data_IF_476276466525
#
_entry.id   IF_476276466525
#
_cell.length_a   1.000
_cell.length_b   1.000
_cell.length_c   1.000
_cell.angle_alpha   90.00
_cell.angle_beta   90.00
_cell.angle_gamma   90.00
#
_symmetry.space_group_name_H-M   'P 1'
#
loop_
_entity.id
_entity.type
_entity.pdbx_description
1 polymer ?
2 non-polymer ?
3 water ?
#
# COMPACT_ATOMS: atom_id res chain seq x y z
N UNK A 1 -15.76 7.77 6.46
CA UNK A 1 -14.74 8.38 5.60
C UNK A 1 -13.76 9.34 6.29
N UNK A 2 -12.50 9.29 5.85
CA UNK A 2 -11.38 9.97 6.48
C UNK A 2 -10.67 10.79 5.42
N UNK A 3 -9.96 11.84 5.84
CA UNK A 3 -9.21 12.67 4.89
C UNK A 3 -7.74 12.28 4.91
N UNK A 4 -7.20 11.96 3.72
CA UNK A 4 -5.79 11.57 3.62
C UNK A 4 -4.93 12.84 3.68
N UNK A 5 -3.65 12.73 4.08
CA UNK A 5 -3.00 11.49 4.50
C UNK A 5 -3.49 11.00 5.87
N UNK A 6 -3.46 9.69 6.05
CA UNK A 6 -3.91 9.06 7.27
C UNK A 6 -2.87 8.02 7.69
N UNK A 7 -2.60 7.98 9.00
CA UNK A 7 -1.75 6.96 9.58
C UNK A 7 -2.59 6.01 10.42
N UNK A 8 -2.62 4.75 10.01
CA UNK A 8 -3.22 3.66 10.77
C UNK A 8 -2.15 3.08 11.69
N UNK A 9 -2.35 3.08 13.02
CA UNK A 9 -1.40 2.42 13.91
C UNK A 9 -1.52 0.91 13.74
N UNK A 10 -0.36 0.23 13.84
CA UNK A 10 -0.25 -1.23 13.82
C UNK A 10 0.48 -1.63 15.08
N UNK A 11 -0.18 -1.63 16.26
CA UNK A 11 0.52 -1.71 17.54
C UNK A 11 1.23 -3.04 17.74
N UNK A 12 2.49 -3.06 18.08
CA UNK A 12 3.22 -4.32 18.12
C UNK A 12 3.66 -4.79 16.75
N UNK A 13 3.43 -3.96 15.71
CA UNK A 13 3.80 -4.30 14.36
C UNK A 13 2.83 -5.31 13.75
N UNK A 14 3.28 -5.92 12.65
CA UNK A 14 2.49 -6.89 11.92
C UNK A 14 2.99 -8.31 12.23
N UNK A 15 2.16 -9.28 11.86
CA UNK A 15 2.41 -10.69 12.13
C UNK A 15 1.75 -11.47 11.00
N UNK A 16 2.31 -12.63 10.59
CA UNK A 16 1.62 -13.51 9.63
C UNK A 16 0.16 -13.79 10.02
N UNK A 17 -0.69 -13.75 8.99
CA UNK A 17 -2.13 -13.93 9.07
C UNK A 17 -2.89 -12.63 9.34
N UNK A 18 -2.18 -11.51 9.53
CA UNK A 18 -2.82 -10.19 9.60
C UNK A 18 -3.22 -9.70 8.20
N UNK A 19 -4.51 -9.35 8.08
CA UNK A 19 -5.05 -8.91 6.81
C UNK A 19 -5.48 -7.46 6.98
N UNK A 20 -4.85 -6.55 6.21
CA UNK A 20 -5.15 -5.13 6.30
C UNK A 20 -6.00 -4.81 5.08
N UNK A 21 -7.16 -4.18 5.33
CA UNK A 21 -8.13 -3.80 4.31
C UNK A 21 -8.25 -2.27 4.26
N UNK A 22 -7.98 -1.71 3.07
CA UNK A 22 -8.14 -0.29 2.80
C UNK A 22 -9.25 -0.16 1.74
N UNK A 23 -10.30 0.58 2.07
CA UNK A 23 -11.44 0.85 1.19
C UNK A 23 -11.40 2.33 0.87
N UNK A 24 -11.63 2.66 -0.39
CA UNK A 24 -11.88 4.04 -0.73
C UNK A 24 -12.22 4.15 -2.21
N UNK A 25 -12.15 5.38 -2.71
CA UNK A 25 -12.47 5.68 -4.10
C UNK A 25 -11.31 6.49 -4.69
N UNK A 26 -10.88 6.09 -5.89
CA UNK A 26 -9.87 6.85 -6.59
C UNK A 26 -10.48 8.16 -7.09
N UNK A 27 -9.76 9.25 -6.88
CA UNK A 27 -10.23 10.55 -7.35
C UNK A 27 -10.25 10.58 -8.87
N UNK A 28 -11.10 11.40 -9.52
CA UNK A 28 -11.18 11.37 -10.99
C UNK A 28 -9.90 11.72 -11.74
N UNK A 29 -9.10 12.67 -11.23
CA UNK A 29 -7.95 13.12 -12.01
C UNK A 29 -6.67 12.40 -11.54
N UNK A 30 -6.79 11.20 -10.95
CA UNK A 30 -5.71 10.70 -10.10
C UNK A 30 -4.35 10.60 -10.80
N UNK A 31 -3.27 10.91 -10.07
CA UNK A 31 -1.89 10.74 -10.54
C UNK A 31 -1.20 9.61 -9.77
N UNK A 32 -1.49 9.51 -8.48
CA UNK A 32 -0.76 8.53 -7.67
C UNK A 32 -1.51 8.17 -6.39
N UNK A 33 -1.16 7.00 -5.85
CA UNK A 33 -1.60 6.50 -4.55
C UNK A 33 -0.37 5.90 -3.85
N UNK A 34 -0.31 5.98 -2.51
CA UNK A 34 0.79 5.37 -1.78
C UNK A 34 0.29 4.78 -0.46
N UNK A 35 0.75 3.56 -0.21
CA UNK A 35 0.72 2.95 1.13
C UNK A 35 2.17 2.83 1.59
N UNK A 36 2.45 3.20 2.84
CA UNK A 36 3.80 3.13 3.41
C UNK A 36 3.74 2.42 4.76
N UNK A 37 4.18 1.15 4.80
CA UNK A 37 4.34 0.42 6.05
C UNK A 37 5.67 0.82 6.65
N UNK A 38 5.64 1.48 7.81
CA UNK A 38 6.79 2.15 8.39
C UNK A 38 7.30 1.40 9.62
N UNK A 39 8.63 1.31 9.70
CA UNK A 39 9.32 0.94 10.93
C UNK A 39 10.14 2.16 11.34
N UNK A 40 9.58 2.98 12.24
CA UNK A 40 10.17 4.28 12.54
C UNK A 40 10.25 5.11 11.25
N UNK A 41 11.44 5.58 10.88
CA UNK A 41 11.63 6.33 9.65
C UNK A 41 11.79 5.44 8.43
N UNK A 42 12.05 4.14 8.61
CA UNK A 42 12.22 3.26 7.46
C UNK A 42 10.85 2.89 6.91
N UNK A 43 10.81 2.66 5.61
CA UNK A 43 9.58 2.20 4.97
C UNK A 43 9.83 0.78 4.52
N UNK A 44 9.24 -0.14 5.29
CA UNK A 44 9.42 -1.56 5.03
C UNK A 44 8.84 -1.94 3.67
N UNK A 45 7.71 -1.31 3.34
CA UNK A 45 6.97 -1.60 2.12
C UNK A 45 6.17 -0.39 1.71
N UNK A 46 6.59 0.15 0.55
CA UNK A 46 5.91 1.24 -0.13
C UNK A 46 5.25 0.63 -1.37
N UNK A 47 3.93 0.81 -1.48
CA UNK A 47 3.10 0.36 -2.58
C UNK A 47 2.55 1.61 -3.29
N UNK A 48 2.97 1.80 -4.54
CA UNK A 48 2.80 3.12 -5.18
C UNK A 48 2.24 3.00 -6.61
N UNK A 49 0.90 2.86 -6.77
CA UNK A 49 0.27 3.00 -8.09
C UNK A 49 0.53 4.40 -8.69
N UNK A 50 1.12 4.42 -9.90
CA UNK A 50 1.33 5.63 -10.68
C UNK A 50 0.46 5.54 -11.94
N UNK A 51 -0.43 6.54 -12.11
CA UNK A 51 -1.38 6.60 -13.22
C UNK A 51 -0.74 7.13 -14.51
N UNK A 52 0.37 7.86 -14.42
CA UNK A 52 1.01 8.41 -15.62
C UNK A 52 2.51 8.55 -15.38
N UNK A 53 3.22 7.43 -15.42
CA UNK A 53 4.67 7.43 -15.49
C UNK A 53 5.09 7.20 -16.94
N UNK A 54 5.56 8.25 -17.58
CA UNK A 54 5.92 8.19 -19.01
C UNK A 54 4.71 7.68 -19.82
N UNK A 55 3.54 8.20 -19.46
CA UNK A 55 2.26 7.88 -20.12
C UNK A 55 1.91 6.41 -20.01
N UNK A 56 2.39 5.73 -18.96
CA UNK A 56 2.01 4.35 -18.66
C UNK A 56 1.52 4.29 -17.22
N UNK A 57 0.69 3.28 -16.92
CA UNK A 57 0.23 3.02 -15.56
C UNK A 57 1.08 1.87 -15.05
N UNK A 58 1.64 2.02 -13.84
CA UNK A 58 2.53 1.02 -13.26
C UNK A 58 2.34 1.06 -11.73
N UNK A 59 2.54 -0.12 -11.10
CA UNK A 59 2.71 -0.22 -9.66
C UNK A 59 4.21 -0.29 -9.32
N UNK A 60 4.68 0.63 -8.47
CA UNK A 60 6.05 0.66 -7.99
C UNK A 60 6.03 0.26 -6.52
N UNK A 61 6.81 -0.77 -6.19
CA UNK A 61 7.05 -1.20 -4.81
C UNK A 61 8.51 -1.01 -4.44
N UNK A 62 8.76 -0.62 -3.20
CA UNK A 62 10.14 -0.40 -2.73
C UNK A 62 10.17 -0.35 -1.20
N UNK A 63 11.40 -0.25 -0.68
CA UNK A 63 11.74 -0.07 0.71
C UNK A 63 12.68 1.13 0.83
N UNK A 64 12.53 1.89 1.92
CA UNK A 64 13.40 3.01 2.25
C UNK A 64 14.10 2.72 3.56
N UNK A 65 15.46 2.69 3.51
CA UNK A 65 16.32 2.42 4.66
C UNK A 65 17.28 3.59 4.84
N UNK A 66 17.35 4.15 6.05
CA UNK A 66 18.27 5.24 6.35
C UNK A 66 18.03 6.37 5.33
N UNK A 67 16.75 6.52 4.98
CA UNK A 67 16.29 7.61 4.12
C UNK A 67 16.71 7.42 2.67
N UNK A 68 17.17 6.23 2.25
CA UNK A 68 17.50 5.93 0.86
C UNK A 68 16.56 4.87 0.28
N UNK A 69 16.01 5.14 -0.90
CA UNK A 69 15.19 4.18 -1.62
C UNK A 69 16.07 3.07 -2.21
N UNK A 70 15.60 1.82 -2.08
CA UNK A 70 16.30 0.68 -2.61
C UNK A 70 15.88 0.35 -4.04
N UNK A 71 15.99 -0.94 -4.38
CA UNK A 71 15.63 -1.45 -5.69
C UNK A 71 14.11 -1.56 -5.86
N UNK A 72 13.57 -0.88 -6.90
CA UNK A 72 12.15 -0.95 -7.22
C UNK A 72 11.76 -2.30 -7.83
N UNK A 73 10.57 -2.79 -7.41
CA UNK A 73 9.88 -3.90 -8.05
C UNK A 73 8.63 -3.32 -8.71
N UNK A 74 8.49 -3.55 -10.01
CA UNK A 74 7.46 -2.91 -10.81
C UNK A 74 6.52 -3.99 -11.36
N UNK A 75 5.25 -3.63 -11.49
CA UNK A 75 4.21 -4.48 -12.04
C UNK A 75 3.38 -3.65 -12.99
N UNK A 76 3.13 -4.14 -14.21
CA UNK A 76 2.31 -3.39 -15.15
C UNK A 76 0.82 -3.72 -15.01
N UNK A 77 0.50 -4.84 -14.34
CA UNK A 77 -0.90 -5.13 -14.01
C UNK A 77 -1.38 -4.00 -13.11
N UNK A 78 -2.49 -3.36 -13.46
CA UNK A 78 -2.90 -2.10 -12.84
C UNK A 78 -4.40 -2.13 -12.64
N UNK A 79 -4.89 -2.54 -11.47
CA UNK A 79 -6.32 -2.71 -11.27
C UNK A 79 -7.17 -1.51 -10.84
N UNK A 80 -6.56 -0.32 -10.75
CA UNK A 80 -7.23 0.88 -10.28
C UNK A 80 -7.72 1.65 -11.48
N UNK A 81 -8.81 2.38 -11.30
CA UNK A 81 -9.35 3.25 -12.33
C UNK A 81 -9.75 4.54 -11.61
N UNK A 82 -9.42 5.67 -12.24
CA UNK A 82 -9.91 6.96 -11.76
C UNK A 82 -11.41 6.89 -11.56
N UNK A 83 -11.86 7.46 -10.43
CA UNK A 83 -13.29 7.57 -10.17
C UNK A 83 -13.91 6.35 -9.51
N UNK A 84 -13.20 5.21 -9.42
CA UNK A 84 -13.84 3.97 -9.00
C UNK A 84 -13.46 3.59 -7.57
N UNK A 85 -14.43 2.94 -6.90
CA UNK A 85 -14.21 2.39 -5.57
C UNK A 85 -13.25 1.22 -5.62
N UNK A 86 -12.34 1.13 -4.65
CA UNK A 86 -11.38 0.05 -4.62
C UNK A 86 -11.33 -0.57 -3.23
N UNK A 87 -10.76 -1.77 -3.19
CA UNK A 87 -10.37 -2.41 -1.94
C UNK A 87 -8.97 -2.95 -2.15
N UNK A 88 -8.01 -2.46 -1.35
CA UNK A 88 -6.66 -3.04 -1.27
C UNK A 88 -6.63 -3.91 -0.01
N UNK A 89 -6.25 -5.17 -0.19
CA UNK A 89 -5.98 -6.04 0.97
C UNK A 89 -4.52 -6.44 0.97
N UNK A 90 -3.86 -6.22 2.12
CA UNK A 90 -2.49 -6.62 2.32
C UNK A 90 -2.47 -7.74 3.35
N UNK A 91 -2.12 -8.94 2.88
CA UNK A 91 -1.98 -10.10 3.75
C UNK A 91 -0.52 -10.27 4.12
N UNK A 92 -0.25 -10.28 5.43
CA UNK A 92 1.11 -10.47 5.92
C UNK A 92 1.35 -11.97 5.99
N UNK A 93 2.35 -12.43 5.25
CA UNK A 93 2.77 -13.82 5.26
C UNK A 93 4.17 -13.91 5.85
N UNK A 94 4.65 -15.12 6.21
CA UNK A 94 5.96 -15.20 6.87
C UNK A 94 7.12 -14.59 6.10
N UNK A 95 7.08 -14.69 4.76
CA UNK A 95 8.19 -14.24 3.93
C UNK A 95 7.84 -13.08 2.99
N UNK A 96 6.57 -12.67 2.90
CA UNK A 96 6.19 -11.57 2.01
C UNK A 96 4.91 -10.89 2.47
N UNK A 97 4.71 -9.67 1.96
CA UNK A 97 3.40 -9.09 1.86
C UNK A 97 2.72 -9.55 0.58
N UNK A 98 1.47 -9.99 0.70
CA UNK A 98 0.65 -10.33 -0.45
C UNK A 98 -0.42 -9.26 -0.60
N UNK A 99 -0.54 -8.71 -1.82
CA UNK A 99 -1.53 -7.69 -2.12
C UNK A 99 -2.56 -8.22 -3.14
N UNK A 100 -3.83 -8.03 -2.78
CA UNK A 100 -4.95 -8.24 -3.67
C UNK A 100 -5.76 -6.96 -3.77
N UNK A 101 -6.21 -6.64 -4.98
CA UNK A 101 -7.04 -5.46 -5.21
C UNK A 101 -8.37 -5.92 -5.80
N UNK A 102 -9.48 -5.49 -5.17
CA UNK A 102 -10.82 -5.84 -5.63
C UNK A 102 -10.94 -7.35 -5.77
N UNK A 103 -10.39 -8.07 -4.77
CA UNK A 103 -10.49 -9.52 -4.66
C UNK A 103 -9.72 -10.30 -5.72
N UNK A 104 -8.75 -9.66 -6.39
CA UNK A 104 -7.86 -10.32 -7.33
C UNK A 104 -6.41 -10.16 -6.85
N UNK A 105 -5.70 -11.29 -6.81
CA UNK A 105 -4.28 -11.29 -6.45
C UNK A 105 -3.51 -10.34 -7.38
N UNK A 106 -2.61 -9.52 -6.79
CA UNK A 106 -1.86 -8.55 -7.58
C UNK A 106 -0.37 -8.86 -7.56
N UNK A 107 0.23 -8.91 -6.37
CA UNK A 107 1.67 -9.10 -6.26
C UNK A 107 2.03 -9.64 -4.89
N UNK A 108 3.29 -10.08 -4.81
CA UNK A 108 3.93 -10.40 -3.55
C UNK A 108 5.22 -9.59 -3.45
N UNK A 109 5.55 -9.13 -2.25
CA UNK A 109 6.73 -8.33 -1.98
C UNK A 109 7.47 -8.99 -0.79
N UNK A 110 8.62 -9.58 -1.08
CA UNK A 110 9.42 -10.26 -0.06
C UNK A 110 9.84 -9.27 1.03
N UNK A 111 9.80 -9.70 2.31
CA UNK A 111 10.23 -8.86 3.43
C UNK A 111 11.73 -8.55 3.34
N UNK A 112 12.06 -7.26 3.19
CA UNK A 112 13.43 -6.77 3.24
C UNK A 112 13.74 -6.34 4.68
N UNK A 113 12.79 -5.65 5.29
CA UNK A 113 12.77 -5.36 6.73
C UNK A 113 12.28 -6.61 7.47
N UNK A 114 13.13 -7.17 8.33
CA UNK A 114 12.85 -8.48 8.91
C UNK A 114 12.04 -8.35 10.21
N UNK A 115 12.14 -7.20 10.88
CA UNK A 115 11.52 -7.02 12.19
C UNK A 115 10.05 -6.64 12.04
N UNK A 116 9.20 -7.62 11.67
CA UNK A 116 7.77 -7.38 11.44
C UNK A 116 7.13 -6.72 12.66
N UNK A 117 7.56 -7.09 13.87
CA UNK A 117 6.87 -6.57 15.05
C UNK A 117 7.27 -5.13 15.39
N UNK A 118 8.06 -4.49 14.52
CA UNK A 118 8.38 -3.07 14.66
C UNK A 118 7.80 -2.25 13.52
N UNK A 119 7.04 -2.90 12.62
CA UNK A 119 6.41 -2.19 11.49
C UNK A 119 5.06 -1.69 12.00
N UNK A 120 5.06 -0.50 12.66
CA UNK A 120 4.01 -0.13 13.61
C UNK A 120 3.09 0.99 13.13
N UNK A 121 3.25 1.43 11.87
CA UNK A 121 2.31 2.38 11.27
C UNK A 121 2.16 2.09 9.78
N UNK A 122 0.94 2.31 9.29
CA UNK A 122 0.66 2.30 7.86
C UNK A 122 0.18 3.69 7.45
N UNK A 123 0.97 4.35 6.61
CA UNK A 123 0.56 5.61 6.00
C UNK A 123 -0.21 5.38 4.71
N UNK A 124 -1.31 6.13 4.56
CA UNK A 124 -2.15 6.06 3.36
C UNK A 124 -2.24 7.47 2.78
N UNK A 125 -1.80 7.65 1.52
CA UNK A 125 -1.72 8.98 0.91
C UNK A 125 -1.98 8.92 -0.59
N UNK A 126 -2.28 10.09 -1.17
CA UNK A 126 -2.46 10.20 -2.60
C UNK A 126 -3.90 10.51 -2.98
N UNK A 127 -4.23 10.20 -4.25
CA UNK A 127 -5.39 10.77 -4.90
C UNK A 127 -6.61 9.89 -4.66
N UNK A 128 -7.02 9.79 -3.40
CA UNK A 128 -8.14 8.96 -3.01
C UNK A 128 -9.01 9.67 -1.98
N UNK A 129 -10.28 9.23 -1.95
CA UNK A 129 -11.21 9.44 -0.84
C UNK A 129 -11.18 8.19 0.01
N UNK A 130 -10.69 8.31 1.25
CA UNK A 130 -10.51 7.13 2.09
C UNK A 130 -11.80 6.82 2.86
N UNK A 131 -12.31 5.59 2.69
CA UNK A 131 -13.54 5.16 3.34
C UNK A 131 -13.21 4.53 4.69
N UNK A 132 -12.25 3.60 4.71
CA UNK A 132 -11.93 2.91 5.96
C UNK A 132 -10.58 2.21 5.81
N UNK A 133 -9.91 2.00 6.94
CA UNK A 133 -8.67 1.25 7.01
C UNK A 133 -8.70 0.44 8.30
N UNK A 134 -8.61 -0.88 8.21
CA UNK A 134 -8.70 -1.72 9.40
C UNK A 134 -7.95 -3.01 9.13
N UNK A 135 -7.88 -3.86 10.14
CA UNK A 135 -7.23 -5.14 9.99
C UNK A 135 -7.94 -6.16 10.86
N UNK A 136 -7.64 -7.43 10.56
CA UNK A 136 -8.14 -8.56 11.31
C UNK A 136 -7.12 -9.68 11.11
N UNK A 137 -7.27 -10.71 11.94
CA UNK A 137 -6.49 -11.93 11.79
C UNK A 137 -7.35 -12.99 11.10
N UNK A 138 -6.81 -13.63 10.07
CA UNK A 138 -7.54 -14.66 9.34
C UNK A 138 -7.30 -16.02 10.01
X LIG B 1 14.47 6.35 -6.51
X LIG B 1 14.23 8.14 -5.50
X LIG B 1 11.75 8.33 -5.17
X LIG B 1 12.99 7.64 -5.68
X LIG B 1 13.16 6.44 -6.33
X LIG B 1 15.37 5.39 -7.13
X LIG B 1 14.93 5.04 -8.54
X LIG B 1 15.42 4.14 -6.38
X LIG B 1 8.79 6.55 -4.06
X LIG B 1 5.97 9.58 -2.71
X LIG B 1 4.31 11.07 -1.71
X LIG B 1 2.17 9.68 -2.93
X LIG B 1 3.50 9.30 -3.15
X LIG B 1 6.54 8.83 -3.70
X LIG B 1 9.38 10.75 -6.45
X LIG B 1 9.49 10.02 -5.23
X LIG B 1 9.26 8.61 -5.33
X LIG B 1 10.49 7.91 -5.93
X LIG B 1 15.39 3.73 -8.74
X LIG B 1 15.79 3.14 -7.46
X LIG B 1 14.19 3.74 -6.00
X LIG B 1 15.12 7.34 -6.03
X LIG B 1 10.29 6.47 -6.00
X LIG B 1 10.02 5.90 -4.71
X LIG B 1 9.88 4.37 -4.81
X LIG B 1 11.07 3.81 -5.36
X LIG B 1 7.64 6.22 -4.84
X LIG B 1 8.97 8.09 -3.96
X LIG B 1 7.81 8.70 -3.37
X LIG B 1 8.04 9.35 -2.26
X LIG B 1 6.93 9.89 -1.84
X LIG B 1 4.55 9.99 -2.54
X LIG B 1 3.00 11.48 -1.52
X LIG B 1 1.93 10.78 -2.11
X LIG B 1 0.26 11.36 -1.82
X LIG B 1 1.20 8.89 -3.60
X LIG B 1 3.75 8.17 -3.92
X LIG B 1 11.90 9.40 -5.25
X LIG B 1 11.63 8.09 -4.11
X LIG B 1 12.40 5.74 -6.65
X LIG B 1 16.39 5.82 -7.18
X LIG B 1 15.38 5.72 -9.26
X LIG B 1 13.84 5.09 -8.63
X LIG B 1 16.21 4.15 -5.63
X LIG B 1 8.67 6.14 -3.05
X LIG B 1 5.13 11.61 -1.26
X LIG B 1 6.06 8.40 -4.57
X LIG B 1 9.50 11.78 -6.26
X LIG B 1 8.42 10.58 -6.88
X LIG B 1 10.12 10.43 -7.13
X LIG B 1 8.40 8.41 -5.97
X LIG B 1 10.59 8.27 -6.96
X LIG B 1 15.29 2.19 -7.29
X LIG B 1 16.87 2.98 -7.45
X LIG B 1 10.88 6.11 -4.05
X LIG B 1 9.04 4.12 -5.45
X LIG B 1 9.70 3.96 -3.82
X LIG B 1 11.23 4.17 -6.24
X LIG B 1 7.21 7.05 -5.13
X LIG B 1 9.84 8.23 -3.33
X LIG B 1 2.81 12.34 -0.89
#
# INVERSE_FOLDING_TARGET
PLIVPYNLPLPGGVVPRMLITILGTVKPNANRIALDFQRGNDVAFHFNPRFNENNRRVIVCNTKLDNNWGREERQSVFPFESGKPFKIQVLVEPDHFKVAVNDAHLLQYNHRVKKLNEISKLGISGDIDLTSASYTMI
A1H2S N1 N3 C4 C5 C6 C7 C8 C10 C13 C15 C17 C20 C21 C22 C1 O1 C2 C3 O2 C9 F1 N2 O3 C11 C12 O4 O5 C14 N4 N5 N6 C16 C18 C19 CL1 F2 F3 H7 H6 H8 H9 H11 H10 H14 H19 H22 H24 H2 H3 H1 H4 H5 H13 H12 H15 H16 H17 H18 H20 H21 H23
#
